data_IF_579166653767
#
_entry.id   IF_579166653767
#
_cell.length_a   1.000
_cell.length_b   1.000
_cell.length_c   1.000
_cell.angle_alpha   90.00
_cell.angle_beta   90.00
_cell.angle_gamma   90.00
#
_symmetry.space_group_name_H-M   'P 1'
#
loop_
_entity.id
_entity.type
_entity.pdbx_description
1 polymer ?
#
# COMPACT_ATOMS: atom_id res chain seq x y z
N UNK A 1 -0.85 2.93 -1.28
CA UNK A 1 -0.46 1.50 -1.95
C UNK A 1 -0.97 0.55 -2.21
N UNK A 2 -2.39 0.30 -1.46
CA UNK A 2 -3.58 -0.56 -1.91
C UNK A 2 -3.92 -0.25 -3.37
N UNK A 3 -4.50 0.95 -3.43
CA UNK A 3 -5.12 1.52 -4.94
C UNK A 3 -4.42 1.71 -6.41
N UNK A 4 -2.77 1.59 -5.93
CA UNK A 4 -1.89 2.06 -6.86
C UNK A 4 -2.16 0.19 -7.49
N UNK A 5 -2.31 -1.15 -6.65
CA UNK A 5 -2.28 -2.04 -7.15
C UNK A 5 -3.44 -2.15 -8.82
N UNK A 6 -3.93 -1.15 -8.67
CA UNK A 6 -4.52 -1.06 -9.88
C UNK A 6 -6.44 -1.65 -9.95
N UNK A 7 -6.46 -2.31 -9.01
CA UNK A 7 -7.54 -3.09 -9.22
C UNK A 7 -8.66 -2.73 -7.49
N UNK A 8 -9.52 -2.08 -7.78
CA UNK A 8 -10.70 -1.71 -6.05
C UNK A 8 -10.94 -3.57 -5.69
N UNK A 9 -11.73 -2.93 -4.70
CA UNK A 9 -12.15 -4.27 -3.62
C UNK A 9 -13.96 -5.04 -4.29
N UNK A 10 -14.02 -4.53 -5.58
CA UNK A 10 -15.21 -5.25 -6.25
C UNK A 10 -14.30 -6.02 -7.05
N UNK A 11 -13.05 -5.70 -7.36
CA UNK A 11 -12.10 -6.38 -8.77
C UNK A 11 -12.23 -5.90 -10.14
N UNK A 12 -12.73 -4.26 -10.00
CA UNK A 12 -12.66 -3.56 -11.24
C UNK A 12 -11.14 -3.51 -11.63
N UNK A 13 -11.03 -2.63 -12.41
CA UNK A 13 -9.78 -1.96 -12.77
C UNK A 13 -9.72 -0.44 -12.64
N UNK A 14 -8.90 -0.28 -11.64
CA UNK A 14 -8.55 1.13 -11.55
C UNK A 14 -7.71 1.95 -12.37
N UNK A 15 -8.27 3.33 -13.11
CA UNK A 15 -7.50 4.12 -13.57
C UNK A 15 -5.90 4.72 -13.14
N UNK A 16 -5.13 4.67 -12.31
CA UNK A 16 -4.28 4.88 -12.06
C UNK A 16 -3.09 6.38 -13.03
N UNK A 17 -3.46 7.75 -12.15
CA UNK A 17 -3.01 8.73 -13.10
C UNK A 17 -1.69 9.30 -12.02
N UNK A 18 -0.55 8.67 -12.62
CA UNK A 18 0.59 9.22 -11.45
C UNK A 18 1.78 8.89 -12.91
N UNK A 19 2.81 10.21 -12.93
CA UNK A 19 3.57 10.38 -14.00
C UNK A 19 5.23 9.39 -13.36
N UNK A 20 4.72 8.89 -12.21
CA UNK A 20 5.87 8.12 -11.64
C UNK A 20 4.95 5.72 -12.13
N UNK A 21 3.86 6.43 -12.66
CA UNK A 21 3.46 4.43 -12.69
C UNK A 21 3.75 3.62 -13.02
N UNK A 22 4.87 3.26 -14.17
CA UNK A 22 6.00 2.47 -14.78
C UNK A 22 6.57 1.61 -13.22
N UNK A 23 7.30 3.15 -12.57
CA UNK A 23 8.33 2.69 -11.49
C UNK A 23 7.19 1.70 -10.23
N UNK A 24 6.06 2.43 -10.11
CA UNK A 24 4.95 1.91 -8.96
C UNK A 24 4.37 0.35 -9.73
N UNK A 25 3.99 0.59 -10.97
CA UNK A 25 3.34 -0.79 -11.62
C UNK A 25 4.35 -1.84 -11.29
N UNK A 26 5.72 -1.72 -12.11
CA UNK A 26 7.10 -2.90 -11.81
C UNK A 26 6.91 -3.32 -10.13
N UNK A 27 7.08 -2.28 -9.53
CA UNK A 27 7.40 -3.13 -7.88
C UNK A 27 5.76 -3.76 -7.79
N UNK A 28 4.83 -3.63 -8.13
CA UNK A 28 3.48 -3.86 -7.83
C UNK A 28 3.35 -5.48 -8.77
N UNK A 29 3.83 -5.06 -9.56
CA UNK A 29 3.86 -6.98 -10.41
C UNK A 29 5.31 -7.74 -9.87
N UNK A 30 6.11 -7.13 -10.01
CA UNK A 30 7.12 -7.79 -8.64
C UNK A 30 7.13 -8.36 -7.42
N UNK A 31 5.90 -8.24 -7.03
CA UNK A 31 5.07 -8.82 -5.75
C UNK A 31 4.20 -9.22 -5.42
N UNK A 32 4.30 -10.26 -4.73
CA UNK A 32 2.87 -11.05 -3.87
C UNK A 32 1.97 -10.21 -3.43
N UNK A 33 0.77 -9.54 -3.25
CA UNK A 33 0.25 -9.40 -2.61
C UNK A 33 0.27 -9.31 -0.48
N UNK A 34 0.29 -8.32 0.07
CA UNK A 34 0.11 -8.52 1.41
C UNK A 34 1.82 -7.77 1.85
N UNK A 35 2.34 -8.33 2.94
CA UNK A 35 3.85 -8.02 3.36
C UNK A 35 4.83 -7.49 1.90
N UNK A 36 5.05 -8.62 0.93
CA UNK A 36 6.03 -8.35 0.51
C UNK A 36 5.45 -7.16 -0.60
N UNK A 37 4.62 -6.76 -1.12
CA UNK A 37 3.72 -5.55 -1.65
C UNK A 37 4.29 -4.57 -0.68
N UNK A 38 3.74 -4.47 0.00
CA UNK A 38 4.06 -3.09 1.03
C UNK A 38 5.78 -2.86 1.13
N UNK A 39 6.76 -3.92 0.86
CA UNK A 39 8.04 -3.80 1.25
C UNK A 39 8.63 -3.18 -0.49
N UNK A 40 7.89 -3.91 -1.52
CA UNK A 40 8.36 -3.23 -2.30
C UNK A 40 8.09 -1.87 -2.73
N UNK A 41 6.81 -1.01 -2.17
CA UNK A 41 6.27 -0.26 -2.87
C UNK A 41 7.22 0.66 -1.90
N UNK A 42 7.45 0.36 -0.47
CA UNK A 42 8.05 1.46 0.25
C UNK A 42 9.51 1.46 -0.23
N UNK A 43 10.30 0.31 -1.04
CA UNK A 43 11.50 0.66 -1.70
C UNK A 43 11.70 1.51 -2.63
N UNK A 44 10.55 1.84 -3.13
CA UNK A 44 10.46 3.01 -4.04
C UNK A 44 11.24 4.67 -3.31
N UNK A 45 12.58 4.78 -3.52
CA UNK A 45 13.53 5.89 -3.06
C UNK A 45 12.74 7.03 -3.28
N UNK A 46 12.60 7.22 -4.65
CA UNK A 46 11.54 8.48 -5.47
C UNK A 46 10.53 9.04 -4.57
N UNK A 47 9.96 7.94 -3.88
CA UNK A 47 8.76 8.59 -2.98
C UNK A 47 9.05 8.62 -1.42
N UNK A 48 9.58 7.23 -0.95
CA UNK A 48 9.48 7.10 0.44
C UNK A 48 11.13 7.33 1.04
N UNK A 49 11.88 7.88 0.06
CA UNK A 49 13.40 8.02 0.76
C UNK A 49 13.79 6.80 0.84
N UNK A 50 15.07 7.10 1.98
CA UNK A 50 16.50 6.37 2.40
C UNK A 50 15.33 5.56 4.02
N UNK A 51 15.42 6.67 4.36
CA UNK A 51 15.30 7.01 6.15
C UNK A 51 13.34 5.69 6.35
N UNK A 52 12.56 6.21 5.62
CA UNK A 52 11.49 5.32 6.20
C UNK A 52 11.29 3.81 5.78
N UNK A 53 11.75 3.48 5.13
CA UNK A 53 11.78 1.87 4.86
C UNK A 53 12.74 1.33 6.63
N UNK A 54 13.21 1.76 6.81
CA UNK A 54 14.07 1.30 7.95
C UNK A 54 13.97 1.67 8.96
N UNK A 55 12.87 2.27 9.18
CA UNK A 55 11.83 2.44 10.52
C UNK A 55 10.86 1.62 10.58
N UNK A 56 11.17 0.87 11.70
CA UNK A 56 10.27 -0.48 11.78
C UNK A 56 9.20 0.12 12.61
N UNK A 57 9.13 1.08 13.12
CA UNK A 57 7.92 1.36 13.64
C UNK A 57 6.63 1.93 12.41
N UNK A 58 7.17 2.61 11.69
CA UNK A 58 6.53 2.84 10.27
C UNK A 58 6.53 1.96 9.67
N UNK A 59 7.26 1.18 9.39
CA UNK A 59 6.90 -0.35 8.42
C UNK A 59 5.64 -1.00 8.72
N UNK A 60 5.75 -1.29 10.17
CA UNK A 60 4.90 -1.75 10.97
C UNK A 60 3.65 -1.44 10.76
N UNK A 61 3.48 -0.22 11.25
CA UNK A 61 1.85 0.51 10.89
C UNK A 61 1.57 0.53 9.10
N UNK A 62 2.31 0.91 8.87
CA UNK A 62 1.91 1.02 7.35
C UNK A 62 1.41 -0.72 6.59
N UNK A 63 2.31 -1.67 7.27
CA UNK A 63 2.04 -2.96 7.48
C UNK A 63 0.24 -3.57 8.14
N UNK A 64 0.04 -2.88 9.01
CA UNK A 64 -0.92 -3.22 9.82
C UNK A 64 -2.17 -2.51 9.21
N UNK A 65 -1.82 -1.81 8.28
CA UNK A 65 -3.00 -0.84 7.72
C UNK A 65 -3.11 -1.75 6.22
N UNK A 66 -2.45 -2.06 5.75
CA UNK A 66 -2.45 -2.55 4.44
C UNK A 66 -3.28 -3.74 4.95
N UNK A 67 -2.89 -4.62 5.40
CA UNK A 67 -3.77 -5.89 6.15
C UNK A 67 -5.01 -5.68 6.58
N UNK A 68 -5.01 -4.66 7.15
CA UNK A 68 -6.90 -4.34 7.65
C UNK A 68 -7.56 -3.94 6.38
N UNK A 69 -7.06 -2.98 5.64
CA UNK A 69 -7.42 -3.01 4.37
C UNK A 69 -8.16 -4.04 2.99
N UNK A 70 -6.88 -5.08 3.17
CA UNK A 70 -7.09 -6.07 1.94
C UNK A 70 -8.45 -6.96 3.62
N UNK A 71 -8.31 -7.47 4.66
CA UNK A 71 -9.25 -8.32 5.11
C UNK A 71 -10.81 -7.61 5.60
N UNK A 72 -10.96 -6.18 5.35
CA UNK A 72 -12.21 -5.74 5.77
C UNK A 72 -12.52 -4.66 4.86
N UNK A 73 -11.41 -3.98 3.67
CA UNK A 73 -12.18 -2.92 3.12
C UNK A 73 -11.90 -1.98 3.91
N UNK A 74 -11.52 -0.18 2.87
CA UNK A 74 -11.38 0.28 3.34
C UNK A 74 -12.81 1.33 4.17
N UNK A 75 -13.53 1.16 3.69
CA UNK A 75 -14.85 1.37 4.99
C UNK A 75 -14.78 0.98 6.28
N UNK A 76 -14.44 0.00 6.69
CA UNK A 76 -14.69 -0.70 7.92
C UNK A 76 -13.00 -0.06 8.39
N UNK A 77 -11.84 -0.36 7.60
CA UNK A 77 -10.68 -0.26 8.06
C UNK A 77 -10.79 1.59 8.74
N UNK A 78 -11.31 2.46 7.80
CA UNK A 78 -11.25 4.01 8.50
C UNK A 78 -12.44 3.81 9.54
N UNK A 79 -13.40 3.47 9.87
CA UNK A 79 -14.30 3.51 10.81
C UNK A 79 -13.39 2.98 12.29
N UNK A 80 -12.68 1.83 12.29
CA UNK A 80 -11.97 1.24 13.11
C UNK A 80 -10.70 2.08 13.65
N UNK A 81 -9.92 2.57 12.40
CA UNK A 81 -9.03 3.31 13.26
C UNK A 81 -9.54 4.71 13.88
N UNK A 82 -10.93 5.38 13.01
CA UNK A 82 -11.00 6.74 13.59
C UNK A 82 -12.32 6.42 15.13
N UNK A 83 -11.79 5.03 15.75
CA UNK A 83 -12.83 4.70 17.34
C UNK A 83 -11.77 4.56 17.86
N UNK A 84 -10.57 4.25 17.74
CA UNK A 84 -9.22 4.21 18.30
C UNK A 84 -8.16 5.75 18.54
N UNK A 85 -8.83 6.90 17.69
CA UNK A 85 -8.91 8.02 18.59
C UNK A 85 -9.19 8.80 19.41
#
# INVERSE_FOLDING_TARGET
>A
MRYVGGVDEQGNAIDVSDPQLAVIQAAVNGSAEGESRVKALLGIEAIFGKELPHDTCFVEAVMTAYQTLLQKGAKATVAQYAAQL
#
